data_IF_219622331360
#
_entry.id   IF_219622331360
#
_cell.length_a   1.000
_cell.length_b   1.000
_cell.length_c   1.000
_cell.angle_alpha   90.00
_cell.angle_beta   90.00
_cell.angle_gamma   90.00
#
_symmetry.space_group_name_H-M   'P 1'
#
loop_
_entity.id
_entity.type
_entity.pdbx_description
1 polymer ?
#
# COMPACT_ATOMS: atom_id res chain seq x y z
N UNK A 1 2.25 7.10 13.31
CA UNK A 1 2.55 6.79 12.16
C UNK A 1 2.85 5.38 11.53
N UNK A 2 2.62 4.64 12.39
CA UNK A 2 2.60 3.47 12.09
C UNK A 2 0.82 2.95 11.30
N UNK A 3 0.15 3.68 11.65
CA UNK A 3 -1.31 3.43 10.56
C UNK A 3 -1.09 4.18 9.51
N UNK A 4 0.11 4.65 9.08
CA UNK A 4 0.58 5.23 7.63
C UNK A 4 1.22 4.29 6.71
N UNK A 5 1.45 3.20 7.43
CA UNK A 5 1.90 2.05 7.02
C UNK A 5 1.09 1.34 6.45
N UNK A 6 0.66 -0.13 5.30
CA UNK A 6 0.10 -0.73 5.09
C UNK A 6 0.13 -1.98 6.25
N UNK A 7 -0.93 -2.96 6.28
CA UNK A 7 -1.09 -3.75 7.35
C UNK A 7 -0.23 -5.14 6.43
N UNK A 8 0.45 -5.76 7.13
CA UNK A 8 1.41 -6.98 6.69
C UNK A 8 0.59 -7.99 5.19
N UNK A 9 -0.38 -8.38 5.35
CA UNK A 9 -0.99 -8.85 4.71
C UNK A 9 -1.01 -8.14 3.37
N UNK A 10 -1.50 -7.03 3.82
CA UNK A 10 -1.44 -6.09 1.98
C UNK A 10 -0.02 -5.60 1.56
N UNK A 11 0.79 -5.56 2.62
CA UNK A 11 2.40 -5.68 2.08
C UNK A 11 3.05 -6.19 1.11
N UNK A 12 2.24 -7.84 2.06
CA UNK A 12 2.65 -8.66 0.76
C UNK A 12 2.28 -9.42 0.05
N UNK A 13 0.88 -8.71 -0.56
CA UNK A 13 0.24 -8.82 -1.56
C UNK A 13 0.56 -7.71 -2.80
N UNK A 14 1.18 -6.60 -2.00
CA UNK A 14 1.91 -5.57 -3.46
C UNK A 14 3.19 -6.32 -3.64
N UNK A 15 4.32 -7.27 -2.74
CA UNK A 15 5.48 -7.16 -2.92
C UNK A 15 4.95 -8.54 -4.60
N UNK A 16 3.85 -9.70 -4.07
CA UNK A 16 3.71 -10.53 -5.10
C UNK A 16 3.10 -9.53 -6.24
N UNK A 17 2.43 -9.04 -6.50
CA UNK A 17 2.24 -7.91 -7.58
C UNK A 17 3.35 -7.27 -8.00
N UNK A 18 4.76 -7.09 -7.50
CA UNK A 18 6.30 -6.69 -7.97
C UNK A 18 6.45 -4.92 -7.49
N UNK A 19 5.87 -4.91 -6.47
CA UNK A 19 6.25 -3.96 -5.59
C UNK A 19 7.72 -4.10 -4.97
N UNK A 20 8.53 -2.87 -5.30
CA UNK A 20 9.70 -3.14 -5.36
C UNK A 20 10.90 -1.54 -4.65
N UNK A 21 9.80 -0.95 -4.61
CA UNK A 21 10.06 0.48 -4.32
C UNK A 21 10.73 0.46 -2.80
N UNK A 22 11.72 1.66 -2.41
CA UNK A 22 12.44 1.80 -1.27
C UNK A 22 11.43 1.91 -0.34
N UNK A 23 11.69 1.84 1.08
CA UNK A 23 9.73 2.15 2.32
C UNK A 23 11.12 2.77 3.63
N UNK A 24 10.19 3.60 4.10
CA UNK A 24 10.75 4.04 5.46
C UNK A 24 10.50 2.62 6.64
N UNK A 25 9.89 1.86 6.20
CA UNK A 25 9.68 0.31 7.25
C UNK A 25 9.58 -1.03 6.31
N UNK A 26 9.91 -1.82 7.21
CA UNK A 26 9.88 -3.39 6.72
C UNK A 26 8.85 -4.18 8.07
N UNK A 27 8.68 -5.37 7.39
CA UNK A 27 8.12 -5.96 8.24
C UNK A 27 8.72 -7.37 8.60
N UNK A 28 9.29 -8.28 9.77
CA UNK A 28 10.36 -9.48 10.04
C UNK A 28 8.97 -10.51 10.20
N UNK A 29 9.36 -11.80 9.98
CA UNK A 29 9.02 -12.97 10.14
C UNK A 29 7.65 -13.23 11.12
N UNK A 30 7.66 -12.06 12.34
CA UNK A 30 6.68 -12.19 13.06
C UNK A 30 5.17 -10.87 12.69
N UNK A 31 5.42 -10.71 12.06
CA UNK A 31 4.90 -9.44 11.20
C UNK A 31 4.53 -7.77 11.91
N UNK A 32 5.95 -8.04 12.48
CA UNK A 32 6.35 -6.98 13.74
C UNK A 32 6.91 -5.58 12.38
N UNK A 33 6.39 -4.56 12.87
CA UNK A 33 6.64 -3.39 11.82
C UNK A 33 7.82 -2.94 12.67
N UNK A 34 9.33 -2.72 11.45
CA UNK A 34 10.18 -2.02 12.20
C UNK A 34 10.73 -0.24 11.47
N UNK A 35 10.50 0.10 11.43
CA UNK A 35 10.90 1.84 10.76
C UNK A 35 12.33 1.49 10.90
N UNK A 36 12.84 1.99 9.34
CA UNK A 36 14.46 1.96 9.56
C UNK A 36 15.04 3.68 10.05
N UNK A 37 15.76 3.07 10.95
CA UNK A 37 16.74 4.32 11.35
C UNK A 37 17.73 4.56 11.64
N UNK A 38 18.64 5.40 10.97
CA UNK A 38 20.19 5.70 10.72
C UNK A 38 21.14 5.35 11.73
N UNK A 39 20.83 5.38 13.01
CA UNK A 39 21.42 4.88 14.50
C UNK A 39 21.44 3.36 14.60
N UNK A 40 21.23 2.66 14.12
CA UNK A 40 21.18 1.66 13.59
C UNK A 40 22.53 0.87 12.37
N UNK A 41 23.82 0.86 12.48
CA UNK A 41 24.87 0.86 12.05
C UNK A 41 25.00 0.15 10.94
N UNK A 42 24.41 -0.74 10.65
CA UNK A 42 24.53 -1.82 9.49
C UNK A 42 23.21 -1.28 7.93
N UNK A 43 22.56 -0.28 8.06
CA UNK A 43 21.64 -0.30 7.35
C UNK A 43 21.64 1.12 6.39
N UNK A 44 22.74 1.79 6.41
CA UNK A 44 22.38 2.55 4.90
C UNK A 44 21.97 2.10 3.51
N UNK A 45 22.20 1.11 3.16
CA UNK A 45 22.37 0.67 1.67
C UNK A 45 21.17 -0.54 1.55
N UNK A 46 20.59 -1.03 2.58
CA UNK A 46 20.25 -2.89 2.17
C UNK A 46 18.15 -2.41 2.70
N UNK A 47 17.80 -1.30 2.64
CA UNK A 47 16.86 -1.13 2.54
C UNK A 47 15.60 -0.37 1.40
N UNK A 48 16.28 -0.55 0.48
CA UNK A 48 16.07 -0.60 -0.97
C UNK A 48 15.40 -0.96 -1.56
N UNK A 49 14.88 -2.02 -1.49
CA UNK A 49 14.83 -2.87 -2.32
C UNK A 49 14.43 -4.51 -1.41
N UNK A 50 13.32 -5.36 -2.20
CA UNK A 50 13.00 -6.60 -1.59
C UNK A 50 14.21 -7.80 -1.23
N UNK A 51 14.99 -7.78 -2.24
CA UNK A 51 16.37 -8.61 -1.97
C UNK A 51 16.69 -8.66 -0.98
N UNK A 52 17.69 -7.13 -0.42
CA UNK A 52 18.37 -6.60 0.71
C UNK A 52 17.49 -7.10 2.05
N UNK A 53 16.28 -6.83 1.93
CA UNK A 53 16.12 -7.03 3.62
C UNK A 53 15.62 -8.46 3.93
N UNK A 54 15.53 -9.70 2.86
CA UNK A 54 15.74 -10.74 3.15
C UNK A 54 17.00 -11.00 3.16
N UNK A 55 18.23 -10.50 2.65
CA UNK A 55 19.64 -11.19 3.30
C UNK A 55 19.61 -10.73 4.98
N UNK A 56 18.77 -10.05 5.28
CA UNK A 56 19.13 -9.57 7.00
C UNK A 56 18.24 -9.97 7.93
N UNK A 57 17.27 -11.14 6.92
CA UNK A 57 16.06 -11.78 8.00
C UNK A 57 14.34 -11.17 7.64
N UNK A 58 14.13 -9.91 7.25
CA UNK A 58 12.79 -9.24 7.29
C UNK A 58 12.11 -10.02 5.52
N UNK A 59 11.02 -9.32 6.40
CA UNK A 59 10.18 -10.06 4.91
C UNK A 59 9.28 -9.89 4.24
N UNK A 60 9.16 -8.26 4.00
CA UNK A 60 8.68 -7.83 2.95
C UNK A 60 8.77 -5.76 3.75
N UNK A 61 8.76 -5.17 2.38
CA UNK A 61 9.27 -3.90 2.23
C UNK A 61 7.46 -3.20 3.11
N UNK A 62 7.46 -2.34 4.00
CA UNK A 62 6.26 -2.02 4.40
C UNK A 62 5.86 -0.85 3.82
N UNK A 63 5.20 -0.53 2.76
CA UNK A 63 5.03 0.51 2.08
C UNK A 63 3.85 1.30 3.16
N UNK A 64 4.35 2.80 2.81
CA UNK A 64 3.37 3.94 2.83
C UNK A 64 1.78 3.84 1.93
N UNK A 65 0.83 4.15 2.24
CA UNK A 65 -0.50 3.90 2.05
C UNK A 65 -0.08 5.22 0.67
N UNK A 66 0.42 6.44 0.57
CA UNK A 66 0.36 6.88 -0.83
C UNK A 66 1.67 6.12 -1.72
N UNK A 67 2.32 5.72 -0.91
CA UNK A 67 3.30 4.88 -2.00
C UNK A 67 2.73 3.63 -2.87
N UNK A 68 1.86 3.38 -2.29
CA UNK A 68 0.91 1.97 -2.74
C UNK A 68 -0.08 2.85 -3.63
N UNK A 69 -0.72 3.57 -3.62
CA UNK A 69 -1.68 3.75 -4.62
C UNK A 69 -0.75 4.59 -5.88
N UNK A 70 0.16 5.31 -5.51
CA UNK A 70 1.38 5.79 -6.26
C UNK A 70 2.11 4.17 -7.49
N UNK A 71 2.42 3.63 -7.04
CA UNK A 71 2.57 2.21 -7.52
C UNK A 71 1.40 1.77 -8.17
N UNK A 72 0.08 1.60 -7.94
CA UNK A 72 -0.84 1.29 -8.50
C UNK A 72 -1.35 2.23 -9.99
N UNK A 73 -1.20 3.37 -9.71
CA UNK A 73 -0.87 4.43 -11.03
C UNK A 73 -0.14 3.99 -11.84
N UNK A 74 0.86 3.86 -11.41
CA UNK A 74 2.41 3.81 -12.36
C UNK A 74 2.39 2.43 -13.36
N UNK A 75 1.90 1.53 -12.48
CA UNK A 75 2.13 0.33 -13.39
C UNK A 75 0.79 -0.47 -13.67
N UNK A 76 0.05 -0.92 -13.06
CA UNK A 76 -1.79 -0.63 -13.61
C UNK A 76 -2.12 0.05 -14.25
N UNK A 77 -1.75 1.46 -14.55
CA UNK A 77 -2.70 2.93 -14.74
C UNK A 77 -4.36 2.79 -14.49
N UNK A 78 -4.05 2.33 -12.81
CA UNK A 78 -5.58 2.53 -11.87
C UNK A 78 -4.88 3.33 -10.83
N UNK A 79 -6.32 4.51 -11.58
CA UNK A 79 -6.19 6.00 -10.12
C UNK A 79 -7.25 5.70 -9.18
N UNK A 80 -6.97 5.88 -7.66
CA UNK A 80 -7.98 5.72 -6.83
C UNK A 80 -8.36 7.07 -6.27
N UNK A 81 -9.53 7.56 -5.52
CA UNK A 81 -9.50 8.50 -5.17
C UNK A 81 -10.22 8.23 -3.51
N UNK A 82 -9.98 8.91 -2.35
CA UNK A 82 -10.99 8.67 -1.29
C UNK A 82 -11.45 10.14 -1.21
N UNK A 83 -12.85 10.64 -1.16
CA UNK A 83 -13.82 11.52 -0.92
C UNK A 83 -14.57 11.49 0.18
N UNK A 84 -15.13 12.62 0.93
CA UNK A 84 -15.95 12.49 1.77
C UNK A 84 -17.65 12.77 1.30
N UNK A 85 -18.87 11.90 1.69
CA UNK A 85 -19.57 12.15 1.11
C UNK A 85 -20.45 13.16 2.12
N UNK A 86 -20.22 12.89 3.07
CA UNK A 86 -20.49 14.23 4.26
C UNK A 86 -19.24 14.49 5.66
N UNK A 87 -19.96 14.94 6.64
CA UNK A 87 -18.72 15.33 7.84
C UNK A 87 -18.52 13.60 8.25
N UNK A 88 -19.36 12.60 8.01
CA UNK A 88 -19.38 11.50 8.79
C UNK A 88 -19.03 10.42 8.15
N UNK A 89 -19.27 10.59 6.69
CA UNK A 89 -18.51 9.22 5.69
C UNK A 89 -17.94 9.44 4.87
N UNK A 90 -17.22 8.38 4.49
CA UNK A 90 -16.15 8.42 3.10
C UNK A 90 -16.41 7.38 2.37
N UNK A 91 -16.28 8.03 0.97
CA UNK A 91 -15.78 6.61 0.34
C UNK A 91 -14.69 6.68 -0.78
N UNK A 92 -14.54 5.28 -1.38
CA UNK A 92 -13.46 5.62 -2.79
C UNK A 92 -14.09 5.18 -3.74
N UNK A 93 -13.00 5.94 -5.02
CA UNK A 93 -13.34 5.59 -5.95
C UNK A 93 -12.12 5.24 -6.69
N UNK A 94 -12.38 4.12 -7.72
CA UNK A 94 -11.54 3.20 -8.65
C UNK A 94 -11.83 3.23 -10.15
N UNK A 95 -10.98 4.06 -11.19
CA UNK A 95 -10.98 4.47 -12.05
C UNK A 95 -9.88 3.56 -13.19
N UNK A 96 -10.12 2.55 -13.63
CA UNK A 96 -9.50 2.05 -14.59
C UNK A 96 -8.72 2.64 -16.13
N UNK A 97 -8.25 2.12 -16.77
CA UNK A 97 -8.06 2.93 -17.85
C UNK A 97 -9.45 2.37 -19.03
N UNK A 98 -9.30 3.96 -19.53
CA UNK A 98 -10.31 3.97 -20.56
C UNK A 98 -11.95 4.17 -19.78
N UNK A 99 -11.62 4.20 -18.60
CA UNK A 99 -13.38 4.66 -17.55
C UNK A 99 -13.62 5.67 -17.39
N UNK A 100 -14.74 6.51 -17.21
CA UNK A 100 -15.12 7.77 -16.60
C UNK A 100 -15.29 7.43 -15.06
N UNK A 101 -14.88 8.09 -14.55
CA UNK A 101 -15.07 8.58 -12.99
C UNK A 101 -16.13 7.95 -12.45
N UNK A 102 -16.53 8.24 -11.51
CA UNK A 102 -17.14 7.08 -11.10
C UNK A 102 -18.18 6.13 -10.85
N UNK A 103 -17.46 4.87 -11.38
CA UNK A 103 -17.97 3.70 -11.99
C UNK A 103 -18.06 2.83 -11.27
N UNK A 104 -16.54 3.09 -10.45
CA UNK A 104 -16.04 1.87 -9.32
C UNK A 104 -16.24 2.80 -7.99
N UNK A 105 -17.01 2.75 -7.29
CA UNK A 105 -16.69 2.81 -5.81
C UNK A 105 -17.51 2.26 -4.38
N UNK A 106 -16.90 2.56 -3.64
CA UNK A 106 -17.48 1.92 -2.18
C UNK A 106 -17.98 2.82 -0.89
N UNK A 107 -18.93 3.34 -0.43
CA UNK A 107 -19.37 4.42 0.28
C UNK A 107 -19.56 3.62 1.84
N UNK A 108 -20.02 4.88 2.72
CA UNK A 108 -20.40 4.29 3.86
C UNK A 108 -19.43 3.78 5.12
N UNK A 109 -17.70 4.34 4.52
CA UNK A 109 -17.01 4.37 5.95
C UNK A 109 -17.30 5.84 6.71
N UNK A 110 -16.72 4.88 8.03
CA UNK A 110 -16.51 6.34 8.85
C UNK A 110 -15.75 7.04 9.43
N UNK A 111 -14.54 6.76 8.85
CA UNK A 111 -13.23 7.33 8.81
C UNK A 111 -12.65 7.46 7.21
N UNK A 112 -11.64 7.87 7.09
CA UNK A 112 -10.48 8.28 6.06
C UNK A 112 -9.80 7.27 6.23
N UNK A 113 -9.61 6.42 7.32
CA UNK A 113 -8.59 5.27 7.12
C UNK A 113 -9.63 4.18 6.91
N UNK A 114 -10.36 3.55 7.27
CA UNK A 114 -11.31 2.93 6.80
C UNK A 114 -11.54 2.84 4.92
N UNK A 115 -11.74 3.89 4.56
CA UNK A 115 -12.05 4.08 3.19
C UNK A 115 -10.82 3.33 2.53
N UNK A 116 -9.88 4.59 3.27
CA UNK A 116 -8.41 4.02 2.59
C UNK A 116 -8.26 2.47 2.29
N UNK A 117 -8.33 1.90 3.65
CA UNK A 117 -8.26 0.77 3.40
C UNK A 117 -8.66 -0.57 2.87
N UNK A 118 -9.59 -0.39 2.79
CA UNK A 118 -10.82 -1.08 1.56
C UNK A 118 -10.31 -0.88 0.59
N UNK A 119 -10.22 0.65 -0.31
CA UNK A 119 -9.90 0.75 -1.13
C UNK A 119 -8.48 -0.08 -1.89
N UNK A 120 -6.97 0.05 -0.99
CA UNK A 120 -6.01 -0.71 -0.94
C UNK A 120 -6.32 -2.52 -1.36
N UNK A 121 -7.51 -2.85 -0.58
CA UNK A 121 -8.07 -4.24 -1.15
C UNK A 121 -8.50 -4.76 -1.95
N UNK A 122 -9.33 -3.76 -2.07
CA UNK A 122 -9.99 -3.63 -3.28
C UNK A 122 -9.01 -3.37 -5.09
N UNK A 123 -8.28 -2.87 -4.52
CA UNK A 123 -6.89 -2.33 -5.98
C UNK A 123 -6.00 -3.62 -6.01
N UNK A 124 -5.62 -4.46 -4.77
CA UNK A 124 -4.81 -5.62 -4.85
C UNK A 124 -5.57 -6.48 -5.67
N UNK A 125 -6.94 -6.75 -5.39
CA UNK A 125 -7.83 -7.29 -6.18
C UNK A 125 -7.97 -7.23 -7.67
N UNK A 126 -8.07 -6.17 -7.89
CA UNK A 126 -8.07 -5.66 -9.32
C UNK A 126 -6.82 -6.34 -9.71
N UNK A 127 -5.98 -6.15 -9.54
CA UNK A 127 -4.19 -6.18 -10.13
C UNK A 127 -4.19 -7.38 -10.26
N UNK A 128 -4.78 -8.37 -9.15
CA UNK A 128 -4.51 -10.20 -9.24
C UNK A 128 -5.12 -10.55 -10.22
N UNK A 129 -6.09 -9.95 -10.55
CA UNK A 129 -7.50 -10.64 -11.10
C UNK A 129 -6.78 -10.39 -12.87
N UNK A 130 -6.16 -9.03 -13.21
CA UNK A 130 -5.48 -8.98 -14.37
C UNK A 130 -4.47 -9.29 -15.07
N UNK A 131 -3.51 -10.22 -13.74
CA UNK A 131 -2.55 -10.86 -14.10
C UNK A 131 -3.25 -12.50 -14.87
#
# INVERSE_FOLDING_TARGET
MKEQFLEYEDALALRELGFDEPCLAVFNEEENLYICHSDSFELEDSFYSQQAIEEIGYRCLAPLYQQSFQFFRKQYNIHSTITSISQESWQWHITKPGESLGKMYQEDFYTYDEAQKACIKQLIKLAKNDL
#
